data_IF_675313499114
#
_entry.id   IF_675313499114
#
_cell.length_a   1.000
_cell.length_b   1.000
_cell.length_c   1.000
_cell.angle_alpha   90.00
_cell.angle_beta   90.00
_cell.angle_gamma   90.00
#
_symmetry.space_group_name_H-M   'P 1'
#
loop_
_entity.id
_entity.type
_entity.pdbx_description
1 polymer ?
#
# COMPACT_ATOMS: atom_id res chain seq x y z
N UNK A 1 -6.64 34.94 -13.94
CA UNK A 1 -6.90 33.21 -13.76
C UNK A 1 -7.23 32.70 -14.93
N UNK A 2 -6.08 32.10 -15.35
CA UNK A 2 -6.66 31.70 -16.37
C UNK A 2 -7.05 30.01 -16.12
N UNK A 3 -7.85 29.65 -16.61
CA UNK A 3 -8.82 28.19 -16.60
C UNK A 3 -7.94 27.46 -16.97
N UNK A 4 -7.12 27.39 -17.78
CA UNK A 4 -6.30 25.94 -18.25
C UNK A 4 -5.48 26.30 -16.72
N UNK A 5 -4.60 27.25 -16.48
CA UNK A 5 -3.55 26.87 -14.93
C UNK A 5 -4.50 26.32 -14.01
N UNK A 6 -5.56 26.79 -13.96
CA UNK A 6 -6.62 26.09 -12.98
C UNK A 6 -6.19 24.40 -13.51
N UNK A 7 -7.22 24.34 -14.58
CA UNK A 7 -7.12 22.57 -14.62
C UNK A 7 -5.81 21.93 -14.76
N UNK A 8 -4.51 22.69 -14.77
CA UNK A 8 -2.98 22.09 -14.58
C UNK A 8 -2.92 22.07 -13.03
N UNK A 9 -3.20 22.78 -12.71
CA UNK A 9 -2.81 22.99 -10.79
C UNK A 9 -3.86 21.57 -10.24
N UNK A 10 -5.10 21.57 -10.47
CA UNK A 10 -5.73 20.46 -10.40
C UNK A 10 -5.58 19.62 -10.39
N UNK A 11 -5.48 19.56 -11.88
CA UNK A 11 -4.77 17.76 -12.22
C UNK A 11 -3.73 17.40 -11.57
N UNK A 12 -2.41 18.14 -11.74
CA UNK A 12 -1.58 17.53 -10.81
C UNK A 12 -1.48 17.03 -9.61
N UNK A 13 -2.38 17.76 -8.59
CA UNK A 13 -2.45 17.09 -7.05
C UNK A 13 -3.17 15.27 -6.98
N UNK A 14 -3.42 14.92 -8.25
CA UNK A 14 -3.78 13.93 -8.70
C UNK A 14 -2.53 13.20 -8.55
N UNK A 15 -1.23 13.41 -9.09
CA UNK A 15 0.27 12.85 -9.51
C UNK A 15 0.61 12.82 -7.90
N UNK A 16 0.72 14.07 -7.39
CA UNK A 16 1.65 14.51 -6.43
C UNK A 16 0.76 13.45 -5.13
N UNK A 17 -0.42 13.32 -5.09
CA UNK A 17 -1.10 12.48 -4.54
C UNK A 17 0.04 10.72 -4.19
N UNK A 18 0.42 10.35 -5.51
CA UNK A 18 0.97 9.28 -5.76
C UNK A 18 2.60 9.41 -5.35
N UNK A 19 3.01 10.34 -6.10
CA UNK A 19 4.57 10.40 -6.29
C UNK A 19 5.12 12.50 -5.62
N UNK A 20 5.59 12.30 -4.79
CA UNK A 20 6.04 14.17 -4.50
C UNK A 20 6.76 14.54 -5.47
N UNK A 21 8.29 13.90 -5.92
CA UNK A 21 9.08 14.40 -6.38
C UNK A 21 9.30 14.16 -8.23
N UNK A 22 8.91 13.09 -8.40
CA UNK A 22 8.65 12.64 -9.68
C UNK A 22 7.79 14.39 -10.67
N UNK A 23 6.38 14.55 -9.96
CA UNK A 23 5.79 15.48 -11.01
C UNK A 23 6.31 16.37 -11.05
N UNK A 24 6.64 16.81 -10.00
CA UNK A 24 7.43 18.53 -9.64
C UNK A 24 8.88 18.76 -10.67
N UNK A 25 9.36 17.17 -11.16
CA UNK A 25 10.62 17.32 -11.75
C UNK A 25 10.42 17.27 -13.15
N UNK A 26 8.95 16.77 -13.25
CA UNK A 26 8.34 16.79 -15.10
C UNK A 26 8.03 17.75 -15.21
N UNK A 27 7.41 18.34 -14.33
CA UNK A 27 6.77 20.06 -14.86
C UNK A 27 7.80 21.08 -14.55
N UNK A 28 8.89 20.87 -13.84
CA UNK A 28 10.29 21.75 -13.97
C UNK A 28 10.65 21.73 -15.54
N UNK A 29 11.03 20.12 -15.74
CA UNK A 29 11.39 19.88 -16.87
C UNK A 29 11.13 20.35 -18.31
N UNK A 30 9.88 20.53 -17.90
CA UNK A 30 8.79 20.67 -19.50
C UNK A 30 8.83 22.03 -19.29
N UNK A 31 8.89 22.56 -17.81
CA UNK A 31 9.10 24.67 -18.17
C UNK A 31 10.21 24.95 -19.12
N UNK A 32 11.43 24.05 -18.54
CA UNK A 32 12.66 24.56 -18.60
C UNK A 32 13.03 24.07 -20.45
N UNK A 33 13.01 22.71 -20.80
CA UNK A 33 13.26 22.15 -21.73
C UNK A 33 12.25 22.15 -22.90
N UNK A 34 10.95 22.12 -22.45
CA UNK A 34 9.52 21.67 -23.38
C UNK A 34 9.62 22.09 -24.49
N UNK A 35 9.92 23.84 -25.23
CA UNK A 35 10.16 23.98 -26.17
C UNK A 35 11.15 23.65 -27.10
N UNK A 36 12.28 22.87 -26.60
CA UNK A 36 13.55 22.22 -27.46
C UNK A 36 12.85 21.13 -28.19
N UNK A 37 11.67 20.11 -27.29
CA UNK A 37 11.06 19.02 -27.31
C UNK A 37 10.07 19.35 -28.65
N UNK A 38 10.64 18.14 -29.86
CA UNK A 38 9.62 18.47 -30.87
C UNK A 38 7.99 17.97 -30.59
N UNK A 39 7.41 16.95 -29.60
CA UNK A 39 6.39 17.03 -29.54
C UNK A 39 5.77 17.72 -28.25
N UNK A 40 6.45 18.60 -27.58
CA UNK A 40 5.91 19.44 -26.75
C UNK A 40 5.55 20.72 -27.00
N UNK A 41 6.29 21.02 -27.84
CA UNK A 41 6.70 22.48 -28.83
C UNK A 41 5.38 23.22 -29.88
N UNK A 42 4.64 22.15 -29.74
CA UNK A 42 3.15 22.66 -30.04
C UNK A 42 1.95 22.73 -29.01
N UNK A 43 2.01 22.92 -28.11
CA UNK A 43 1.15 22.59 -27.09
C UNK A 43 1.66 24.49 -26.36
N UNK A 44 0.43 25.05 -26.56
CA UNK A 44 0.27 26.44 -26.23
C UNK A 44 0.72 26.39 -24.59
N UNK A 45 0.14 26.12 -23.91
CA UNK A 45 0.73 26.14 -22.80
C UNK A 45 2.18 25.66 -22.17
N UNK A 46 2.95 25.38 -22.90
CA UNK A 46 4.59 25.46 -23.15
C UNK A 46 4.89 25.88 -23.88
N UNK A 47 4.40 26.91 -24.53
CA UNK A 47 5.05 28.25 -25.41
C UNK A 47 4.62 29.87 -24.14
N UNK A 48 3.50 29.62 -23.42
CA UNK A 48 3.18 30.58 -22.52
C UNK A 48 4.10 30.60 -21.34
N UNK A 49 4.50 29.08 -21.11
CA UNK A 49 5.60 28.77 -19.96
C UNK A 49 7.41 28.99 -20.64
N UNK A 50 7.16 29.85 -21.28
CA UNK A 50 8.71 30.32 -21.74
C UNK A 50 9.22 31.33 -20.96
N UNK A 51 8.41 31.81 -20.10
CA UNK A 51 8.66 33.17 -19.22
C UNK A 51 8.51 32.46 -17.92
N UNK A 52 8.66 31.19 -17.55
CA UNK A 52 8.21 30.55 -15.81
C UNK A 52 9.58 31.64 -15.09
N UNK A 53 9.11 31.24 -13.74
CA UNK A 53 10.24 31.99 -13.11
C UNK A 53 11.10 30.87 -13.10
N UNK A 54 12.26 31.74 -12.85
CA UNK A 54 14.23 31.37 -12.56
C UNK A 54 13.89 30.65 -11.41
N UNK A 55 13.29 30.38 -10.60
CA UNK A 55 13.71 30.03 -9.47
C UNK A 55 13.19 28.41 -9.82
N UNK A 56 12.06 28.40 -10.60
CA UNK A 56 11.74 26.64 -10.44
C UNK A 56 12.43 25.92 -11.54
N UNK A 57 12.97 26.82 -12.86
CA UNK A 57 13.01 26.25 -13.68
C UNK A 57 14.86 26.52 -13.59
N UNK A 58 15.43 26.88 -12.26
CA UNK A 58 16.75 26.81 -12.31
C UNK A 58 17.68 25.33 -12.83
N UNK A 59 18.77 25.13 -13.46
CA UNK A 59 19.27 23.72 -13.45
C UNK A 59 19.39 22.94 -12.01
N UNK A 60 20.07 23.59 -11.30
CA UNK A 60 20.37 23.01 -10.00
C UNK A 60 18.84 22.69 -9.28
N UNK A 61 17.63 22.96 -9.58
CA UNK A 61 16.67 23.07 -8.91
C UNK A 61 16.17 21.76 -9.90
N UNK A 62 16.00 21.77 -10.91
CA UNK A 62 15.61 20.47 -12.19
C UNK A 62 16.58 18.96 -11.34
N UNK A 63 18.09 19.58 -11.46
CA UNK A 63 18.67 18.13 -11.35
C UNK A 63 18.60 17.79 -10.07
N UNK A 64 18.56 18.39 -8.95
CA UNK A 64 17.79 17.92 -7.33
C UNK A 64 16.77 17.46 -7.48
N UNK A 65 15.24 18.06 -8.07
CA UNK A 65 13.91 17.11 -8.03
C UNK A 65 14.78 16.22 -8.86
N UNK A 66 15.04 15.99 -9.89
CA UNK A 66 15.74 14.65 -10.77
C UNK A 66 16.29 13.51 -9.89
N UNK A 67 17.60 14.22 -9.09
CA UNK A 67 18.08 12.84 -8.14
C UNK A 67 16.75 12.99 -6.96
N UNK A 68 15.99 13.57 -6.71
CA UNK A 68 15.01 13.19 -5.37
C UNK A 68 14.11 12.48 -5.77
N UNK A 69 13.52 12.42 -7.27
CA UNK A 69 12.69 11.51 -8.02
C UNK A 69 13.13 10.33 -7.99
N UNK A 70 14.52 10.14 -8.52
CA UNK A 70 15.55 8.48 -8.29
C UNK A 70 15.48 8.11 -7.20
N UNK A 71 15.55 8.91 -6.21
CA UNK A 71 15.49 8.49 -4.77
C UNK A 71 14.01 8.05 -4.38
N UNK A 72 13.28 8.88 -5.12
CA UNK A 72 12.18 8.22 -3.77
C UNK A 72 11.56 6.59 -4.93
N UNK A 73 12.26 6.72 -6.29
CA UNK A 73 11.73 5.27 -7.00
C UNK A 73 12.43 4.18 -6.27
N UNK A 74 13.86 4.51 -6.07
CA UNK A 74 14.58 3.63 -5.42
C UNK A 74 13.92 3.10 -4.04
N UNK A 75 13.63 4.18 -2.93
CA UNK A 75 13.19 3.93 -1.67
C UNK A 75 11.88 3.16 -1.65
N UNK A 76 10.71 3.18 -2.46
CA UNK A 76 9.74 2.63 -2.43
C UNK A 76 10.24 1.31 -2.80
N UNK A 77 10.86 1.05 -3.35
CA UNK A 77 11.31 -0.79 -3.61
C UNK A 77 11.72 -1.11 -2.19
N UNK A 78 11.88 -0.73 -1.13
CA UNK A 78 12.31 -0.79 -0.07
C UNK A 78 11.15 -0.76 1.17
N UNK A 79 10.00 -1.59 1.18
CA UNK A 79 8.96 -1.65 2.12
C UNK A 79 9.40 -0.94 3.92
N UNK A 80 10.70 -1.17 4.16
CA UNK A 80 11.10 -0.70 5.24
C UNK A 80 11.39 0.52 5.36
N UNK A 81 12.01 1.11 4.29
CA UNK A 81 12.25 2.67 3.82
C UNK A 81 10.67 3.09 3.73
N UNK A 82 10.01 3.10 3.05
CA UNK A 82 8.57 3.41 2.51
C UNK A 82 7.82 3.46 3.88
N UNK A 83 7.81 2.51 5.06
CA UNK A 83 7.19 3.04 6.03
C UNK A 83 7.54 3.99 7.15
N UNK A 84 8.89 4.05 6.92
CA UNK A 84 9.71 5.18 7.60
C UNK A 84 9.19 6.71 6.32
N UNK A 85 8.96 6.75 5.41
CA UNK A 85 8.57 7.70 4.62
C UNK A 85 7.46 7.93 4.21
N UNK A 86 6.17 7.15 4.65
CA UNK A 86 4.70 6.92 4.50
C UNK A 86 4.28 8.25 5.61
N UNK A 87 5.26 8.49 6.24
CA UNK A 87 4.09 9.59 7.59
C UNK A 87 4.87 10.93 7.04
N UNK A 88 5.92 11.03 6.49
CA UNK A 88 6.41 12.31 6.51
C UNK A 88 6.64 13.00 4.90
N UNK A 89 5.85 11.73 3.85
CA UNK A 89 5.61 11.85 2.44
C UNK A 89 4.56 13.08 2.20
N UNK A 90 3.52 12.87 3.15
CA UNK A 90 2.06 13.30 2.98
C UNK A 90 1.85 14.63 2.80
N UNK A 91 3.32 15.52 4.10
CA UNK A 91 3.54 16.69 3.83
C UNK A 91 4.38 17.58 2.96
N UNK A 92 5.25 16.56 2.84
CA UNK A 92 6.31 16.89 1.25
C UNK A 92 5.50 16.82 0.10
N UNK A 93 4.88 16.07 -0.37
CA UNK A 93 3.70 15.75 -1.09
C UNK A 93 2.70 16.94 -1.88
N UNK A 94 2.19 17.40 -0.73
CA UNK A 94 1.08 18.37 -0.01
C UNK A 94 2.07 20.01 -0.61
N UNK A 95 2.80 20.24 0.68
CA UNK A 95 3.85 21.43 -0.07
C UNK A 95 4.89 21.43 -1.27
N UNK A 96 4.86 20.40 -2.05
CA UNK A 96 5.93 20.20 -3.24
C UNK A 96 4.72 20.78 -4.29
N UNK A 97 3.47 20.07 -3.98
CA UNK A 97 2.41 20.13 -5.24
C UNK A 97 1.91 21.61 -5.17
N UNK A 98 1.87 22.00 -3.82
CA UNK A 98 1.71 24.51 -3.69
C UNK A 98 2.32 24.50 -4.06
N UNK A 99 3.81 24.18 -4.12
CA UNK A 99 5.01 25.42 -4.55
C UNK A 99 5.09 24.91 -6.19
N UNK A 100 4.91 23.64 -6.86
CA UNK A 100 4.80 23.66 -8.08
C UNK A 100 3.78 24.48 -8.97
N UNK A 101 2.19 24.42 -7.92
CA UNK A 101 1.37 24.65 -8.98
C UNK A 101 1.69 26.77 -8.56
N UNK A 102 2.18 27.22 -7.41
CA UNK A 102 2.72 28.63 -7.88
C UNK A 102 3.72 29.31 -8.78
N UNK A 103 4.52 27.79 -8.81
CA UNK A 103 5.75 28.24 -10.14
C UNK A 103 4.83 28.41 -11.34
N UNK A 104 3.99 27.01 -11.71
CA UNK A 104 3.28 26.77 -12.82
C UNK A 104 2.23 28.48 -12.95
N UNK A 105 1.57 28.86 -11.46
CA UNK A 105 0.54 30.11 -11.92
C UNK A 105 1.60 31.54 -12.21
N UNK A 106 2.41 31.39 -11.25
CA UNK A 106 3.24 32.44 -11.51
C UNK A 106 4.33 32.61 -13.28
N UNK A 107 4.50 31.36 -14.01
CA UNK A 107 4.57 31.71 -15.37
C UNK A 107 3.70 32.50 -16.23
N UNK A 108 2.68 32.11 -16.09
CA UNK A 108 0.87 32.11 -17.05
C UNK A 108 0.99 33.71 -16.39
N UNK A 109 0.85 34.49 -15.25
CA UNK A 109 0.43 36.08 -15.23
C UNK A 109 1.79 36.67 -15.34
N UNK A 110 2.82 36.58 -16.22
CA UNK A 110 3.53 37.39 -16.07
C UNK A 110 3.05 38.66 -17.60
N UNK A 111 1.62 38.21 -18.13
CA UNK A 111 1.19 39.38 -19.31
C UNK A 111 0.10 40.40 -18.22
N UNK A 112 0.26 39.62 -16.83
CA UNK A 112 -1.05 40.45 -15.76
C UNK A 112 -0.18 41.12 -14.63
N UNK A 113 1.14 40.91 -14.47
CA UNK A 113 1.77 41.59 -13.50
C UNK A 113 2.47 42.94 -14.10
N UNK A 114 1.98 43.84 -15.18
CA UNK A 114 2.38 45.27 -15.68
C UNK A 114 1.25 45.88 -14.86
N UNK A 115 0.07 45.56 -13.90
CA UNK A 115 -0.95 46.71 -13.98
C UNK A 115 -1.74 46.83 -12.66
N UNK A 116 -1.24 45.53 -11.68
CA UNK A 116 -1.66 45.02 -10.31
C UNK A 116 -0.24 44.99 -9.35
N UNK A 117 0.15 45.77 -9.34
CA UNK A 117 1.20 45.37 -8.30
C UNK A 117 1.41 45.87 -6.41
N UNK A 118 0.00 46.91 -6.38
CA UNK A 118 -0.29 46.88 -4.95
C UNK A 118 -1.19 45.86 -4.56
N UNK A 119 -2.03 44.41 -4.56
CA UNK A 119 -3.27 44.15 -4.23
C UNK A 119 -3.07 42.45 -4.59
N UNK A 120 -1.84 41.84 -4.99
CA UNK A 120 -1.53 40.90 -5.16
C UNK A 120 -1.18 39.49 -4.44
N UNK A 121 -0.64 40.05 -3.06
CA UNK A 121 -0.44 38.73 -2.27
C UNK A 121 -0.89 37.66 -1.51
N UNK A 122 -2.45 37.51 -2.28
CA UNK A 122 -3.33 36.29 -1.04
C UNK A 122 -4.30 35.58 -2.07
N UNK A 123 -4.43 36.23 -3.17
CA UNK A 123 -5.51 35.87 -4.12
C UNK A 123 -5.05 34.91 -5.07
N UNK A 124 -3.51 35.13 -5.23
CA UNK A 124 -2.83 33.93 -6.52
C UNK A 124 -2.22 33.00 -5.73
N UNK A 125 -2.33 33.05 -4.33
CA UNK A 125 -2.14 31.65 -3.49
C UNK A 125 -3.28 30.77 -3.50
N UNK A 126 -4.09 31.20 -3.39
CA UNK A 126 -5.59 30.50 -3.28
C UNK A 126 -5.26 28.90 -4.33
N UNK A 127 -5.22 29.06 -5.62
CA UNK A 127 -4.83 27.91 -6.24
C UNK A 127 -3.95 26.92 -5.69
N UNK A 128 -3.00 27.47 -5.65
CA UNK A 128 -1.93 26.59 -5.01
C UNK A 128 -2.21 26.53 -3.60
N UNK A 129 -2.68 26.80 -2.66
CA UNK A 129 -3.35 25.90 -1.54
C UNK A 129 -4.30 24.97 -1.54
N UNK A 130 -5.20 25.47 -2.54
CA UNK A 130 -6.10 24.43 -2.71
C UNK A 130 -5.44 23.14 -3.19
N UNK A 131 -4.85 22.98 -4.47
CA UNK A 131 -3.38 22.15 -5.10
C UNK A 131 -3.04 21.20 -3.74
N UNK A 132 -2.48 22.10 -2.93
CA UNK A 132 -1.69 21.39 -1.52
C UNK A 132 -3.06 20.61 -0.78
N UNK A 133 -3.97 21.13 -0.40
CA UNK A 133 -5.30 20.66 0.40
C UNK A 133 -5.76 19.68 -0.27
N UNK A 134 -5.95 19.50 -1.97
CA UNK A 134 -6.20 18.29 -2.47
C UNK A 134 -5.20 17.48 -2.75
N UNK A 135 -3.90 17.57 -2.82
CA UNK A 135 -3.14 16.65 -2.70
C UNK A 135 -2.90 16.20 -1.37
N UNK A 136 -3.34 16.47 -0.24
CA UNK A 136 -3.13 15.98 0.99
C UNK A 136 -4.49 15.40 1.04
N UNK A 137 -6.04 15.68 1.13
CA UNK A 137 -7.10 14.89 0.62
C UNK A 137 -6.72 13.04 0.08
N UNK A 138 -6.00 13.71 -0.81
CA UNK A 138 -5.78 12.43 -2.25
C UNK A 138 -4.99 11.60 -1.05
N UNK A 139 -4.11 11.96 -1.10
CA UNK A 139 -2.99 10.97 -0.34
C UNK A 139 -3.51 10.47 0.64
N UNK A 140 -4.34 11.12 1.80
CA UNK A 140 -4.79 10.73 3.09
C UNK A 140 -6.18 9.49 2.09
N UNK A 141 -6.88 9.63 1.53
CA UNK A 141 -7.73 8.58 0.85
C UNK A 141 -6.94 7.16 -0.09
N UNK A 142 -5.65 8.11 -1.03
CA UNK A 142 -4.75 6.85 -1.24
C UNK A 142 -4.10 6.04 -0.11
N UNK A 143 -3.58 6.43 1.11
CA UNK A 143 -3.21 5.87 2.19
C UNK A 143 -3.91 4.96 2.87
N UNK A 144 -5.51 5.68 2.77
CA UNK A 144 -6.64 4.72 3.16
C UNK A 144 -6.66 3.27 2.81
N UNK A 145 -6.91 3.62 1.55
CA UNK A 145 -7.15 2.31 0.90
C UNK A 145 -5.80 1.18 0.67
N UNK A 146 -4.73 1.82 0.65
CA UNK A 146 -3.41 0.98 0.55
C UNK A 146 -2.87 0.66 2.29
N UNK A 147 -3.56 0.94 2.78
CA UNK A 147 -3.45 1.04 4.46
C UNK A 147 -4.17 -0.38 4.67
N UNK A 148 -5.78 -0.58 4.12
CA UNK A 148 -6.60 -2.20 4.08
C UNK A 148 -6.46 -3.04 3.03
N UNK A 149 -5.10 -2.71 1.59
CA UNK A 149 -4.45 -3.47 1.29
C UNK A 149 -3.60 -4.24 2.02
N UNK A 150 -2.95 -3.32 2.91
CA UNK A 150 -1.61 -4.00 3.26
C UNK A 150 -2.21 -4.55 4.68
N UNK A 151 -3.42 -4.13 5.12
CA UNK A 151 -3.74 -5.07 6.29
C UNK A 151 -4.02 -6.27 5.42
N UNK A 152 -4.40 -6.55 4.62
CA UNK A 152 -5.03 -8.03 3.68
C UNK A 152 -3.34 -8.47 3.18
N UNK A 153 -2.29 -7.81 3.02
CA UNK A 153 -0.94 -7.95 3.03
C UNK A 153 0.32 -7.19 3.42
N UNK A 154 0.38 -7.41 4.68
CA UNK A 154 1.11 -6.84 5.56
C UNK A 154 2.90 -6.68 5.15
N UNK A 155 3.58 -7.92 4.72
CA UNK A 155 4.40 -7.91 4.22
C UNK A 155 5.09 -8.36 2.88
N UNK A 156 3.69 -7.37 1.61
CA UNK A 156 4.11 -7.30 0.93
C UNK A 156 4.13 -8.87 0.25
N UNK A 157 3.68 -10.31 0.65
CA UNK A 157 3.89 -11.61 0.84
C UNK A 157 3.01 -11.77 -0.74
N UNK A 158 2.19 -11.12 -1.09
CA UNK A 158 1.25 -11.69 -2.41
C UNK A 158 1.80 -10.56 -3.93
N UNK A 159 3.07 -9.62 -3.39
CA UNK A 159 3.40 -8.43 -4.17
C UNK A 159 2.28 -7.65 -4.77
N UNK A 160 0.97 -7.25 -3.70
CA UNK A 160 -0.06 -6.50 -4.09
C UNK A 160 0.70 -5.17 -4.13
N UNK A 161 1.37 -4.72 -3.08
CA UNK A 161 2.30 -3.55 -2.96
C UNK A 161 2.74 -3.30 -4.19
N UNK A 162 3.73 -4.26 -4.31
CA UNK A 162 4.73 -4.20 -5.66
C UNK A 162 3.68 -3.64 -6.78
N UNK A 163 2.94 -4.65 -6.81
CA UNK A 163 2.15 -4.10 -8.30
C UNK A 163 1.39 -2.45 -8.43
N UNK A 164 0.78 -2.26 -7.20
CA UNK A 164 0.14 -0.68 -6.73
C UNK A 164 1.10 0.11 -6.75
N UNK A 165 2.26 -0.05 -6.65
CA UNK A 165 3.40 0.55 -6.97
C UNK A 165 3.96 0.88 -8.16
N UNK A 166 3.94 -0.63 -9.21
CA UNK A 166 4.06 -0.05 -10.30
C UNK A 166 3.34 0.19 -11.17
N UNK A 167 2.06 0.47 -10.86
CA UNK A 167 0.67 0.77 -11.51
C UNK A 167 0.92 2.65 -10.87
N UNK A 168 1.69 3.04 -9.98
CA UNK A 168 1.45 4.36 -9.26
C UNK A 168 3.02 4.87 -9.92
N UNK A 169 3.62 4.30 -10.68
CA UNK A 169 5.09 4.50 -11.06
C UNK A 169 4.63 4.78 -12.62
N UNK A 170 3.79 4.00 -13.00
CA UNK A 170 3.22 4.29 -14.55
C UNK A 170 2.36 5.22 -14.96
N UNK A 171 1.50 5.87 -13.47
CA UNK A 171 0.47 6.28 -13.37
C UNK A 171 1.25 7.74 -13.29
N UNK A 172 2.82 8.05 -12.34
CA UNK A 172 3.19 9.46 -12.12
C UNK A 172 3.77 9.43 -13.24
N UNK A 173 4.68 8.19 -13.92
CA UNK A 173 5.52 9.11 -14.88
C UNK A 173 4.60 9.21 -16.19
N UNK A 174 4.03 8.69 -16.94
CA UNK A 174 3.08 9.10 -18.09
C UNK A 174 1.76 9.97 -17.56
N UNK A 175 0.92 10.03 -17.15
CA UNK A 175 0.34 10.45 -16.55
C UNK A 175 0.36 12.48 -16.21
N UNK A 176 1.67 12.63 -15.96
CA UNK A 176 2.16 14.17 -16.25
C UNK A 176 2.37 14.70 -17.42
N UNK A 177 2.85 14.11 -18.46
CA UNK A 177 2.66 14.23 -20.21
C UNK A 177 1.34 14.32 -20.39
N UNK A 178 0.35 13.84 -20.25
CA UNK A 178 -0.76 13.76 -20.36
C UNK A 178 -1.52 14.62 -19.96
N UNK A 179 -1.22 14.96 -18.93
CA UNK A 179 -1.78 16.03 -18.18
C UNK A 179 -1.34 17.23 -19.32
N UNK A 180 -0.38 17.04 -19.30
CA UNK A 180 0.14 18.84 -20.07
C UNK A 180 -0.41 18.80 -21.85
N UNK A 181 -0.70 17.53 -22.25
CA UNK A 181 -1.28 17.22 -23.62
C UNK A 181 -3.02 17.53 -23.63
N UNK A 182 -3.88 17.10 -22.07
CA UNK A 182 -5.27 17.06 -22.48
C UNK A 182 -5.73 17.04 -20.82
N UNK A 183 -5.78 18.41 -20.25
CA UNK A 183 -5.79 18.48 -18.54
C UNK A 183 -6.82 18.20 -18.13
N UNK A 184 -7.96 18.19 -19.01
CA UNK A 184 -9.50 18.17 -18.48
C UNK A 184 -9.74 16.56 -18.28
N UNK A 185 -8.97 15.57 -19.60
CA UNK A 185 -9.33 14.43 -19.62
C UNK A 185 -8.26 13.89 -18.35
N UNK A 186 -7.53 14.23 -18.00
CA UNK A 186 -6.84 13.57 -16.71
C UNK A 186 -7.70 14.36 -15.41
N UNK A 187 -7.93 15.07 -15.18
CA UNK A 187 -8.81 15.88 -14.25
C UNK A 187 -10.27 14.60 -13.82
N UNK A 188 -10.66 14.59 -14.86
CA UNK A 188 -12.01 13.67 -14.68
C UNK A 188 -11.86 11.97 -14.59
N UNK A 189 -10.42 11.82 -15.06
CA UNK A 189 -9.67 10.32 -14.70
C UNK A 189 -9.42 10.00 -13.51
N UNK A 190 -8.54 11.24 -12.71
CA UNK A 190 -8.48 11.89 -11.55
C UNK A 190 -9.36 11.14 -10.30
N UNK A 191 -10.74 12.30 -10.76
CA UNK A 191 -12.05 12.01 -9.99
C UNK A 191 -12.47 11.28 -9.93
N UNK A 192 -12.57 9.89 -11.21
CA UNK A 192 -12.98 8.91 -11.58
C UNK A 192 -12.07 7.56 -10.67
N UNK A 193 -11.05 7.59 -10.53
CA UNK A 193 -9.99 6.85 -9.55
C UNK A 193 -10.26 7.18 -8.71
N UNK A 194 -9.95 8.54 -7.85
CA UNK A 194 -9.83 8.78 -6.27
C UNK A 194 -11.38 8.74 -5.90
N UNK A 195 -12.48 9.05 -6.71
CA UNK A 195 -13.62 8.59 -6.32
C UNK A 195 -14.06 6.78 -6.19
N UNK A 196 -13.80 6.21 -6.95
CA UNK A 196 -13.76 4.89 -6.16
C UNK A 196 -13.07 4.77 -5.12
N UNK A 197 -12.05 4.91 -5.21
CA UNK A 197 -11.12 4.60 -3.69
C UNK A 197 -11.77 4.71 -2.66
N UNK A 198 -12.27 5.89 -2.74
CA UNK A 198 -13.16 6.40 -1.50
C UNK A 198 -14.10 5.87 -1.30
N UNK A 199 -15.14 5.48 -2.63
CA UNK A 199 -16.07 4.60 -1.95
C UNK A 199 -15.95 3.03 -1.89
N UNK A 200 -14.53 2.73 -2.18
CA UNK A 200 -14.22 1.21 -1.24
C UNK A 200 -14.17 1.43 -0.18
N UNK A 201 -13.04 2.53 0.27
CA UNK A 201 -12.96 2.86 2.02
C UNK A 201 -13.63 2.80 2.73
N UNK A 202 -14.88 4.28 2.42
CA UNK A 202 -15.92 4.32 2.87
C UNK A 202 -17.16 2.70 2.91
N UNK A 203 -17.00 2.18 2.13
CA UNK A 203 -17.91 0.94 2.46
C UNK A 203 -17.21 0.20 3.12
N UNK A 204 -15.86 -0.89 2.97
CA UNK A 204 -15.26 -1.16 4.11
C UNK A 204 -15.41 -0.94 5.44
N UNK A 205 -14.87 0.18 5.86
CA UNK A 205 -15.39 1.44 7.01
C UNK A 205 -17.02 1.03 7.55
N UNK A 206 -17.72 1.24 6.80
CA UNK A 206 -19.17 1.33 7.23
C UNK A 206 -19.91 -0.43 7.29
N UNK A 207 -19.31 -1.07 6.09
CA UNK A 207 -19.56 -2.59 6.46
C UNK A 207 -18.66 -3.05 7.71
N UNK A 208 -17.92 -2.77 8.36
CA UNK A 208 -17.46 -2.69 9.85
C UNK A 208 -17.81 -2.51 11.27
N UNK A 209 -18.56 -1.42 11.05
CA UNK A 209 -19.28 -0.50 11.82
C UNK A 209 -20.30 -1.14 12.04
N UNK A 210 -20.85 -1.31 10.84
CA UNK A 210 -22.50 -1.74 11.03
C UNK A 210 -22.58 -3.30 11.31
N UNK A 211 -21.29 -3.93 11.33
CA UNK A 211 -21.05 -5.08 11.72
C UNK A 211 -21.15 -5.53 13.25
N UNK A 212 -20.76 -4.48 13.78
CA UNK A 212 -20.65 -4.41 15.75
C UNK A 212 -22.05 -4.57 16.18
N UNK A 213 -22.17 -5.94 17.10
CA UNK A 213 -23.00 -6.53 17.56
C UNK A 213 -23.39 -5.78 19.47
N UNK A 214 -24.52 -5.68 19.97
CA UNK A 214 -24.38 -5.27 21.03
C UNK A 214 -24.11 -7.09 21.87
N UNK A 215 -23.24 -6.59 23.33
CA UNK A 215 -22.62 -7.43 24.18
C UNK A 215 -24.42 -7.81 24.91
N UNK A 216 -24.47 -9.10 25.10
CA UNK A 216 -25.87 -9.44 25.64
C UNK A 216 -25.93 -9.44 27.16
N UNK A 217 -24.96 -8.98 27.82
CA UNK A 217 -24.70 -8.83 29.09
C UNK A 217 -24.34 -7.38 29.76
N UNK A 218 -23.23 -6.42 29.11
CA UNK A 218 -22.93 -5.28 29.41
C UNK A 218 -23.64 -4.21 27.93
N UNK A 219 -23.92 -4.54 27.00
CA UNK A 219 -24.92 -3.50 25.94
C UNK A 219 -23.16 -2.78 25.23
N UNK A 220 -22.37 -3.34 25.53
CA UNK A 220 -21.15 -2.95 24.57
C UNK A 220 -21.01 -3.03 23.41
N UNK A 221 -20.95 -2.51 22.66
CA UNK A 221 -20.90 -2.50 21.06
C UNK A 221 -19.41 -3.39 20.49
N UNK A 222 -19.69 -4.83 20.43
CA UNK A 222 -18.52 -5.61 19.90
C UNK A 222 -18.60 -6.22 18.31
N UNK A 223 -17.32 -6.34 17.98
CA UNK A 223 -17.42 -7.09 16.58
C UNK A 223 -18.27 -8.57 16.45
N UNK A 224 -18.87 -8.33 15.37
CA UNK A 224 -19.83 -9.77 15.36
C UNK A 224 -18.50 -11.06 15.30
N UNK A 225 -17.29 -11.10 14.92
CA UNK A 225 -16.93 -11.88 15.08
C UNK A 225 -15.51 -12.23 15.92
N UNK A 226 -15.81 -11.47 16.99
CA UNK A 226 -15.29 -11.78 18.47
C UNK A 226 -15.39 -12.71 19.22
N UNK A 227 -14.92 -13.37 20.19
CA UNK A 227 -15.27 -14.60 20.64
C UNK A 227 -15.86 -14.46 21.77
N UNK A 228 -15.43 -13.12 22.57
CA UNK A 228 -15.79 -12.42 24.12
C UNK A 228 -15.90 -10.95 23.96
N UNK A 229 -16.65 -10.58 24.81
CA UNK A 229 -16.82 -9.29 25.10
C UNK A 229 -15.37 -8.65 25.43
N UNK A 230 -15.06 -7.12 25.38
CA UNK A 230 -13.63 -7.05 25.71
C UNK A 230 -13.86 -6.02 26.79
N UNK A 231 -15.08 -5.82 27.27
CA UNK A 231 -15.48 -4.78 28.63
C UNK A 231 -16.02 -6.33 30.03
N UNK A 232 -16.91 -7.24 29.62
CA UNK A 232 -17.17 -7.71 30.35
C UNK A 232 -16.88 -9.45 30.77
N UNK A 233 -16.17 -9.76 29.35
CA UNK A 233 -15.56 -11.02 29.05
C UNK A 233 -16.22 -11.95 28.73
N UNK A 234 -18.01 -11.88 28.72
CA UNK A 234 -19.35 -12.96 28.49
C UNK A 234 -18.60 -13.29 26.78
N UNK A 235 -18.66 -14.65 26.52
CA UNK A 235 -18.62 -15.01 25.68
C UNK A 235 -19.83 -15.03 24.70
N UNK A 236 -19.35 -14.56 23.22
CA UNK A 236 -20.38 -14.01 21.61
C UNK A 236 -20.46 -15.58 21.17
N UNK A 237 -22.33 -15.84 21.49
CA UNK A 237 -23.19 -17.16 21.65
C UNK A 237 -22.85 -17.09 19.77
N UNK A 238 -22.81 -16.77 19.00
CA UNK A 238 -22.81 -16.81 17.56
C UNK A 238 -21.47 -15.65 17.05
N UNK A 239 -20.10 -16.07 16.83
CA UNK A 239 -19.36 -15.96 16.16
C UNK A 239 -19.39 -15.84 14.92
N UNK A 240 -19.78 -14.57 14.22
CA UNK A 240 -19.48 -14.67 12.34
C UNK A 240 -18.32 -15.52 11.69
N UNK A 241 -18.26 -16.13 11.03
CA UNK A 241 -17.01 -16.56 10.83
C UNK A 241 -16.22 -15.11 9.74
N UNK A 242 -14.73 -15.43 9.66
CA UNK A 242 -13.95 -14.74 8.60
C UNK A 242 -13.55 -15.52 7.79
N UNK A 243 -13.86 -15.03 6.39
CA UNK A 243 -12.80 -15.52 5.38
C UNK A 243 -10.98 -15.06 5.38
N UNK A 244 -10.41 -15.67 4.51
CA UNK A 244 -9.11 -15.44 4.81
C UNK A 244 -8.33 -13.75 4.57
N UNK A 245 -8.84 -13.23 3.42
CA UNK A 245 -9.16 -11.52 3.33
C UNK A 245 -9.79 -10.69 4.35
N UNK A 246 -10.35 -11.60 5.21
CA UNK A 246 -11.16 -10.46 6.38
C UNK A 246 -12.29 -10.17 6.48
N UNK A 247 -13.00 -10.79 5.04
CA UNK A 247 -14.38 -10.84 4.85
C UNK A 247 -15.30 -11.07 5.85
N UNK A 248 -16.51 -10.89 6.32
CA UNK A 248 -17.40 -11.51 7.33
C UNK A 248 -17.72 -12.72 6.10
N UNK A 249 -18.29 -13.90 6.26
CA UNK A 249 -18.95 -14.88 5.69
C UNK A 249 -20.31 -15.22 6.02
N UNK A 250 -20.85 -15.48 5.33
CA UNK A 250 -22.59 -15.54 5.38
C UNK A 250 -22.92 -16.41 6.94
N UNK A 251 -21.81 -17.53 7.26
CA UNK A 251 -21.61 -18.86 8.03
C UNK A 251 -20.92 -18.12 9.56
N UNK A 252 -21.79 -19.06 10.61
CA UNK A 252 -21.12 -18.86 12.23
C UNK A 252 -20.15 -19.75 12.17
N UNK A 253 -18.97 -19.40 12.84
CA UNK A 253 -17.97 -20.48 13.02
C UNK A 253 -18.92 -21.26 14.49
N UNK A 254 -18.82 -22.53 14.96
CA UNK A 254 -19.29 -23.27 16.04
C UNK A 254 -18.33 -23.27 16.44
N UNK A 255 -17.04 -23.57 16.10
CA UNK A 255 -15.51 -24.11 17.00
C UNK A 255 -15.02 -22.82 17.64
N UNK A 256 -14.89 -22.58 19.07
CA UNK A 256 -14.19 -21.20 19.35
C UNK A 256 -12.74 -21.39 19.23
N UNK A 257 -12.34 -22.67 18.79
CA UNK A 257 -10.47 -22.33 18.66
C UNK A 257 -10.67 -22.31 17.33
N UNK A 258 -11.11 -23.27 16.20
CA UNK A 258 -11.19 -22.21 14.90
C UNK A 258 -11.32 -20.74 14.25
N UNK A 259 -11.93 -20.19 15.64
CA UNK A 259 -12.36 -18.57 15.30
C UNK A 259 -11.35 -18.16 15.73
N UNK A 260 -10.22 -18.05 16.91
CA UNK A 260 -9.90 -17.92 17.49
C UNK A 260 -8.35 -17.85 16.12
N UNK A 261 -7.95 -19.16 15.72
CA UNK A 261 -7.13 -19.33 14.58
C UNK A 261 -7.19 -18.47 13.55
N UNK A 262 -8.68 -17.76 13.12
CA UNK A 262 -8.62 -17.47 11.90
C UNK A 262 -8.62 -16.02 12.09
N UNK A 263 -8.85 -15.30 13.31
CA UNK A 263 -8.84 -14.11 13.83
C UNK A 263 -6.71 -14.06 14.37
N UNK A 264 -6.03 -15.01 14.21
CA UNK A 264 -4.86 -15.02 14.46
C UNK A 264 -4.25 -14.93 13.33
N UNK A 265 -4.88 -15.24 12.60
CA UNK A 265 -4.23 -15.42 11.19
C UNK A 265 -4.07 -13.78 10.31
N UNK A 266 -5.49 -13.15 10.82
CA UNK A 266 -5.58 -11.79 10.32
C UNK A 266 -4.93 -10.65 11.30
N UNK A 267 -4.03 -11.19 12.22
CA UNK A 267 -3.44 -10.17 13.10
C UNK A 267 -4.48 -9.30 13.82
N UNK A 268 -5.46 -10.61 14.22
CA UNK A 268 -6.41 -9.52 15.36
C UNK A 268 -6.67 -10.25 16.75
N UNK A 269 -6.76 -9.89 17.27
CA UNK A 269 -6.78 -10.38 18.87
C UNK A 269 -7.55 -11.55 18.88
N UNK A 270 -7.20 -12.71 19.55
CA UNK A 270 -8.36 -14.18 19.75
C UNK A 270 -9.49 -13.57 20.44
N UNK A 271 -9.55 -12.51 21.13
CA UNK A 271 -10.79 -12.12 22.31
C UNK A 271 -11.38 -11.26 21.25
N UNK A 272 -11.44 -10.19 21.11
CA UNK A 272 -11.76 -8.97 20.98
C UNK A 272 -11.84 -8.68 19.47
N UNK A 273 -11.29 -9.31 18.81
CA UNK A 273 -11.05 -9.13 17.35
C UNK A 273 -10.82 -8.14 16.61
N UNK A 274 -10.44 -7.24 17.71
CA UNK A 274 -9.51 -5.85 17.58
C UNK A 274 -8.01 -5.98 16.62
N UNK A 275 -7.60 -5.23 15.92
CA UNK A 275 -6.07 -5.28 14.76
C UNK A 275 -5.33 -5.01 16.35
N UNK A 276 -4.28 -5.86 16.00
CA UNK A 276 -2.80 -5.70 16.86
C UNK A 276 -1.91 -5.35 16.07
N UNK A 277 -1.05 -4.34 16.59
CA UNK A 277 0.08 -3.83 16.05
C UNK A 277 1.03 -3.75 16.63
N UNK A 278 2.21 -4.62 15.86
CA UNK A 278 3.88 -5.03 16.31
C UNK A 278 4.00 -6.33 15.32
N UNK A 279 5.20 -7.19 16.13
CA UNK A 279 5.80 -8.03 15.25
C UNK A 279 6.27 -8.81 16.46
N UNK A 280 6.41 -10.43 16.51
CA UNK A 280 6.96 -11.13 17.47
C UNK A 280 5.94 -12.00 18.18
N UNK A 281 6.17 -13.40 18.50
CA UNK A 281 5.66 -14.50 19.12
C UNK A 281 4.82 -13.88 20.32
N UNK A 282 5.35 -12.32 21.26
CA UNK A 282 4.70 -11.93 22.53
C UNK A 282 3.79 -10.92 22.24
N UNK A 283 3.27 -10.60 21.10
CA UNK A 283 2.34 -9.32 20.90
C UNK A 283 1.18 -9.93 21.73
N UNK A 284 0.82 -8.50 22.63
CA UNK A 284 -0.38 -8.46 23.25
C UNK A 284 -1.29 -7.44 22.35
N UNK A 285 -2.69 -7.64 22.76
CA UNK A 285 -3.65 -5.95 22.27
C UNK A 285 -3.75 -5.19 23.31
N UNK A 286 -3.27 -4.08 22.50
CA UNK A 286 -3.41 -2.97 23.53
C UNK A 286 -4.80 -2.76 24.32
N UNK A 287 -5.77 -2.77 23.56
CA UNK A 287 -7.31 -2.79 24.12
C UNK A 287 -7.41 -3.87 24.57
N UNK A 288 -7.62 -5.52 24.85
CA UNK A 288 -7.94 -6.49 26.11
C UNK A 288 -6.73 -6.84 26.58
N UNK A 289 -5.46 -6.71 26.21
CA UNK A 289 -4.35 -7.10 26.91
C UNK A 289 -3.95 -8.51 26.73
N UNK A 290 -4.90 -9.18 26.38
CA UNK A 290 -4.42 -10.49 25.67
C UNK A 290 -3.40 -10.83 24.17
N UNK A 291 -2.69 -12.05 24.87
CA UNK A 291 -1.51 -12.10 24.12
C UNK A 291 -2.36 -12.94 23.12
N UNK A 292 -1.43 -12.86 21.77
CA UNK A 292 -1.80 -13.75 20.37
C UNK A 292 -2.01 -15.22 20.86
N UNK A 293 -0.34 -15.47 20.80
CA UNK A 293 0.18 -17.22 20.91
C UNK A 293 0.27 -17.15 22.71
N UNK A 294 -0.99 -16.96 23.47
CA UNK A 294 -1.02 -16.91 24.93
C UNK A 294 -1.01 -18.65 25.09
N UNK A 295 -2.06 -19.17 24.03
CA UNK A 295 -2.70 -20.85 24.47
C UNK A 295 -2.09 -21.37 23.91
N UNK A 296 -1.04 -22.80 24.15
CA UNK A 296 -0.25 -23.87 23.20
C UNK A 296 -1.62 -24.36 22.70
N UNK A 297 -2.64 -24.89 22.98
CA UNK A 297 -3.79 -25.11 22.04
C UNK A 297 -4.41 -24.71 20.66
N UNK A 298 -4.19 -23.36 21.01
CA UNK A 298 -4.82 -22.78 19.71
C UNK A 298 -3.16 -22.68 18.94
N UNK A 299 -2.02 -22.45 19.33
CA UNK A 299 -0.63 -22.19 18.78
C UNK A 299 -0.62 -23.73 18.20
N UNK A 300 -0.57 -24.68 18.65
CA UNK A 300 -0.50 -26.12 18.01
C UNK A 300 -1.66 -26.08 17.12
N UNK A 301 -2.91 -25.87 17.20
CA UNK A 301 -4.36 -25.95 15.92
C UNK A 301 -3.67 -25.00 14.61
N UNK A 302 -3.33 -23.50 15.22
CA UNK A 302 -2.54 -22.96 14.01
C UNK A 302 -1.63 -23.83 13.34
N UNK A 303 -0.67 -24.46 13.68
CA UNK A 303 0.36 -24.87 12.82
C UNK A 303 -0.24 -26.09 12.00
N UNK A 304 -1.34 -27.07 12.64
CA UNK A 304 -2.23 -28.08 11.86
C UNK A 304 -2.53 -27.49 10.80
N UNK A 305 -3.23 -26.32 10.75
CA UNK A 305 -4.23 -25.67 9.86
C UNK A 305 -3.85 -25.45 8.75
N UNK A 306 -2.20 -24.57 8.93
CA UNK A 306 -0.98 -24.42 7.88
C UNK A 306 -1.03 -25.19 7.74
N UNK A 307 -0.32 -26.70 8.46
CA UNK A 307 0.82 -27.30 7.51
C UNK A 307 -0.63 -27.92 6.69
N UNK A 308 -1.87 -28.50 7.15
CA UNK A 308 -2.81 -29.17 6.49
C UNK A 308 -3.05 -28.34 4.86
N UNK A 309 -2.72 -27.23 4.67
CA UNK A 309 -2.79 -26.70 3.34
C UNK A 309 -1.59 -26.99 2.53
N UNK A 310 -0.06 -27.67 3.04
CA UNK A 310 0.69 -27.81 2.03
C UNK A 310 0.51 -28.60 1.13
N UNK A 311 -0.32 -29.93 1.30
CA UNK A 311 -0.37 -30.79 -0.20
C UNK A 311 -1.02 -30.38 -1.18
N UNK A 312 -2.19 -29.53 -0.96
CA UNK A 312 -3.26 -28.78 -2.31
C UNK A 312 -2.37 -27.71 -2.51
N UNK A 313 -1.13 -26.56 -1.71
CA UNK A 313 -0.58 -26.10 -2.29
C UNK A 313 0.63 -26.13 -3.49
N UNK A 314 0.97 -27.78 -3.15
CA UNK A 314 2.21 -28.20 -3.63
C UNK A 314 1.61 -28.62 -4.78
N UNK A 315 0.47 -29.37 -5.06
CA UNK A 315 -0.64 -29.50 -6.00
C UNK A 315 -0.84 -28.73 -7.49
N UNK A 316 -1.47 -27.64 -6.53
CA UNK A 316 -1.74 -26.31 -7.70
C UNK A 316 -0.44 -25.61 -8.01
N UNK A 317 0.46 -25.04 -7.03
CA UNK A 317 1.69 -25.27 -7.67
C UNK A 317 2.61 -25.80 -8.75
N UNK A 318 2.18 -26.94 -8.61
CA UNK A 318 3.07 -28.01 -9.32
C UNK A 318 2.14 -27.81 -11.13
N UNK A 319 0.58 -27.77 -10.72
CA UNK A 319 0.15 -27.53 -12.08
C UNK A 319 0.08 -25.97 -12.67
N UNK A 320 0.37 -25.07 -11.98
CA UNK A 320 0.87 -23.76 -12.51
C UNK A 320 2.18 -23.68 -12.92
N UNK A 321 3.13 -24.56 -12.25
CA UNK A 321 4.58 -24.81 -12.79
C UNK A 321 4.63 -25.11 -14.35
N UNK A 322 3.50 -25.61 -14.86
CA UNK A 322 3.16 -25.91 -16.47
C UNK A 322 3.36 -24.48 -17.39
N UNK A 323 2.93 -23.44 -16.92
CA UNK A 323 2.94 -22.47 -17.59
C UNK A 323 4.07 -21.48 -17.73
N UNK A 324 5.04 -20.87 -18.20
CA UNK A 324 6.17 -20.37 -17.89
C UNK A 324 6.01 -18.87 -17.63
N UNK A 325 6.31 -18.36 -16.88
CA UNK A 325 6.57 -16.84 -16.16
C UNK A 325 5.30 -16.59 -15.60
N UNK A 326 3.94 -16.65 -16.46
CA UNK A 326 2.91 -16.62 -15.39
C UNK A 326 2.65 -17.26 -14.21
N UNK A 327 2.57 -18.82 -14.55
CA UNK A 327 2.19 -19.99 -13.99
C UNK A 327 3.34 -19.80 -13.00
N UNK A 328 4.51 -18.95 -12.77
CA UNK A 328 5.53 -19.15 -11.84
C UNK A 328 5.23 -17.59 -11.22
N UNK A 329 4.64 -17.23 -11.38
CA UNK A 329 4.43 -15.61 -10.62
C UNK A 329 3.15 -16.06 -10.10
N UNK A 330 2.05 -16.54 -10.74
CA UNK A 330 0.61 -17.37 -9.89
C UNK A 330 1.34 -17.92 -8.76
N UNK A 331 1.91 -19.20 -9.00
CA UNK A 331 2.43 -19.95 -8.14
C UNK A 331 3.29 -19.37 -7.02
N UNK A 332 3.95 -18.53 -7.13
CA UNK A 332 5.02 -17.81 -6.11
C UNK A 332 3.88 -17.27 -5.21
N UNK A 333 2.91 -16.28 -5.59
CA UNK A 333 1.82 -15.42 -5.03
C UNK A 333 1.10 -16.36 -4.23
N UNK A 334 0.12 -17.53 -4.91
CA UNK A 334 -0.32 -18.22 -4.06
C UNK A 334 0.28 -19.28 -2.96
N UNK A 335 1.52 -19.57 -3.20
CA UNK A 335 1.99 -20.69 -2.09
C UNK A 335 2.51 -19.39 -0.81
N UNK A 336 3.29 -18.10 -0.97
CA UNK A 336 3.65 -17.17 -0.33
C UNK A 336 1.98 -17.02 0.73
N UNK A 337 0.69 -16.64 0.05
CA UNK A 337 -0.18 -16.52 0.77
C UNK A 337 -0.62 -17.76 1.55
N UNK A 338 -0.96 -19.23 1.30
CA UNK A 338 -1.40 -20.05 1.89
C UNK A 338 -0.50 -20.39 2.93
N UNK A 339 1.04 -20.27 2.64
CA UNK A 339 1.66 -20.76 3.55
C UNK A 339 3.15 -19.87 4.26
N UNK A 340 3.47 -19.20 3.71
CA UNK A 340 4.43 -18.05 4.17
C UNK A 340 3.59 -16.97 4.76
N UNK A 341 2.90 -16.20 4.29
CA UNK A 341 2.01 -15.15 4.74
C UNK A 341 1.57 -15.35 6.47
N UNK A 342 1.12 -16.58 7.20
CA UNK A 342 0.51 -16.66 8.54
C UNK A 342 2.11 -16.89 9.28
N UNK A 343 3.24 -16.86 9.03
CA UNK A 343 4.42 -17.69 9.98
C UNK A 343 4.95 -15.75 9.55
N UNK A 344 5.09 -15.45 8.50
CA UNK A 344 6.23 -14.36 8.31
C UNK A 344 5.29 -12.94 9.40
N UNK A 345 4.06 -12.77 9.37
CA UNK A 345 3.44 -11.47 9.99
C UNK A 345 4.21 -11.38 11.38
N UNK A 346 4.45 -12.64 12.19
CA UNK A 346 4.73 -13.05 13.31
C UNK A 346 6.16 -12.87 13.86
N UNK A 347 6.90 -12.68 12.49
CA UNK A 347 8.52 -13.15 12.49
C UNK A 347 9.00 -11.64 12.86
N UNK A 348 9.85 -11.59 13.82
CA UNK A 348 10.67 -10.09 14.36
C UNK A 348 11.72 -9.83 13.44
N UNK A 349 11.89 -8.40 13.25
CA UNK A 349 12.61 -7.77 11.77
C UNK A 349 14.22 -8.55 11.77
N UNK A 350 14.78 -9.07 12.57
CA UNK A 350 16.01 -9.40 12.20
C UNK A 350 16.25 -10.66 11.33
N UNK A 351 15.12 -11.75 12.44
CA UNK A 351 14.75 -13.19 11.32
C UNK A 351 14.22 -12.67 10.01
N UNK A 352 13.66 -11.87 9.95
CA UNK A 352 12.89 -12.24 8.82
C UNK A 352 13.83 -11.66 7.86
N UNK A 353 14.80 -10.09 8.23
CA UNK A 353 15.42 -10.13 7.09
C UNK A 353 16.53 -11.19 6.75
N UNK A 354 16.77 -11.61 7.40
CA UNK A 354 18.27 -13.05 7.24
C UNK A 354 17.18 -14.25 6.51
N UNK A 355 16.08 -14.33 7.24
CA UNK A 355 15.42 -15.53 6.25
C UNK A 355 15.23 -14.72 4.87
N UNK A 356 14.63 -13.63 4.66
CA UNK A 356 14.55 -13.10 3.39
C UNK A 356 15.06 -13.52 2.13
N UNK A 357 16.43 -13.08 2.89
CA UNK A 357 17.93 -13.29 1.99
C UNK A 357 18.12 -14.64 1.37
N UNK A 358 17.73 -15.65 2.59
CA UNK A 358 18.16 -16.67 2.31
C UNK A 358 17.55 -17.64 1.29
N UNK A 359 16.34 -17.25 1.40
CA UNK A 359 15.25 -17.16 0.67
C UNK A 359 15.37 -16.08 -1.17
N UNK A 360 15.79 -15.42 -0.64
CA UNK A 360 15.99 -14.87 -2.51
C UNK A 360 17.43 -15.87 -3.08
N UNK A 361 18.36 -16.06 -2.01
CA UNK A 361 19.45 -16.97 -2.70
C UNK A 361 18.82 -18.24 -3.57
N UNK A 362 17.76 -18.55 -2.72
CA UNK A 362 17.83 -19.85 -2.85
C UNK A 362 16.87 -20.34 -4.01
N UNK A 363 15.45 -19.10 -4.52
CA UNK A 363 14.94 -18.60 -5.55
C UNK A 363 15.74 -18.51 -6.77
N UNK A 364 16.71 -17.73 -6.71
CA UNK A 364 17.94 -17.68 -7.77
C UNK A 364 18.50 -18.32 -8.17
N UNK A 365 18.55 -19.46 -7.72
CA UNK A 365 19.33 -20.77 -7.77
C UNK A 365 18.53 -21.51 -8.55
N UNK A 366 16.93 -21.33 -7.97
CA UNK A 366 15.90 -22.39 -8.55
C UNK A 366 15.45 -21.86 -9.62
N UNK A 367 15.37 -20.39 -9.80
CA UNK A 367 15.12 -19.94 -11.32
C UNK A 367 16.09 -19.82 -12.01
N UNK A 368 17.34 -20.22 -12.30
CA UNK A 368 18.22 -20.78 -13.04
C UNK A 368 18.37 -21.87 -13.34
N UNK A 369 17.78 -22.85 -12.68
CA UNK A 369 17.06 -24.29 -13.07
C UNK A 369 16.35 -24.36 -14.14
N UNK A 370 15.23 -23.41 -13.15
CA UNK A 370 13.95 -23.24 -14.58
C UNK A 370 14.02 -23.33 -15.76
N UNK A 371 15.36 -22.62 -16.53
CA UNK A 371 15.05 -22.49 -17.45
C UNK A 371 15.74 -23.37 -18.60
N UNK A 372 16.06 -24.81 -17.75
CA UNK A 372 16.00 -26.20 -18.23
C UNK A 372 14.50 -27.07 -18.65
N UNK A 373 13.66 -26.08 -17.92
CA UNK A 373 12.27 -27.22 -18.71
C UNK A 373 11.84 -27.36 -16.86
N UNK A 374 12.05 -27.07 -15.95
CA UNK A 374 12.16 -28.07 -14.80
C UNK A 374 10.84 -27.39 -13.81
N UNK A 375 10.41 -26.37 -14.34
CA UNK A 375 8.94 -25.54 -13.85
C UNK A 375 7.87 -26.31 -13.01
N UNK A 376 7.70 -27.73 -13.25
CA UNK A 376 6.79 -28.37 -12.91
C UNK A 376 7.25 -28.67 -11.28
N UNK A 377 8.49 -28.98 -10.97
CA UNK A 377 8.49 -29.26 -9.61
C UNK A 377 9.97 -28.11 -9.25
N UNK A 378 10.26 -27.30 -9.79
CA UNK A 378 11.02 -26.05 -9.36
C UNK A 378 10.26 -25.23 -8.36
N UNK A 379 8.65 -25.31 -9.25
CA UNK A 379 7.34 -23.97 -7.84
C UNK A 379 7.02 -25.01 -6.92
N UNK A 380 6.70 -26.41 -6.52
CA UNK A 380 6.26 -26.86 -5.48
C UNK A 380 7.89 -27.16 -4.95
N UNK A 381 8.57 -27.41 -4.75
CA UNK A 381 9.60 -27.07 -4.25
C UNK A 381 10.56 -25.96 -3.39
N UNK A 382 10.34 -24.82 -4.07
CA UNK A 382 9.98 -23.48 -3.60
C UNK A 382 9.34 -23.47 -2.38
N UNK A 383 7.83 -23.36 -2.83
CA UNK A 383 6.76 -23.78 -2.00
C UNK A 383 7.03 -24.59 -0.37
N UNK A 384 7.63 -25.98 -1.19
CA UNK A 384 8.01 -26.88 0.34
C UNK A 384 9.28 -26.11 1.10
N UNK A 385 9.98 -25.45 0.73
CA UNK A 385 11.66 -24.97 1.60
C UNK A 385 11.09 -23.59 2.15
N UNK A 386 10.51 -22.76 1.51
CA UNK A 386 9.58 -21.54 2.27
C UNK A 386 8.84 -21.79 3.68
N UNK A 387 8.03 -23.21 3.40
CA UNK A 387 6.87 -23.56 4.29
C UNK A 387 8.07 -24.05 5.70
N UNK A 388 8.88 -24.42 5.29
CA UNK A 388 9.71 -25.28 6.37
C UNK A 388 10.89 -24.25 6.72
N UNK A 389 11.16 -23.42 6.08
CA UNK A 389 12.21 -22.16 7.07
C UNK A 389 11.12 -21.22 7.66
N UNK A 390 10.24 -20.77 7.06
CA UNK A 390 9.50 -19.95 7.96
C UNK A 390 8.49 -20.65 9.03
N UNK A 391 8.42 -21.60 8.81
CA UNK A 391 7.59 -22.67 10.03
C UNK A 391 8.62 -22.87 11.28
N UNK A 392 9.91 -23.43 10.79
CA UNK A 392 10.80 -23.39 11.88
C UNK A 392 11.50 -22.26 12.28
N UNK A 393 11.89 -21.27 12.10
CA UNK A 393 12.29 -19.74 12.24
C UNK A 393 11.10 -19.22 13.45
N UNK A 394 9.58 -19.60 13.08
CA UNK A 394 8.74 -19.07 14.26
C UNK A 394 8.48 -20.12 15.25
N UNK A 395 8.34 -21.35 14.77
CA UNK A 395 8.25 -22.19 16.46
C UNK A 395 9.57 -22.07 16.78
N UNK A 396 10.91 -21.78 16.45
CA UNK A 396 12.29 -21.49 17.19
C UNK A 396 11.99 -20.19 18.02
N UNK A 397 11.15 -19.35 17.85
CA UNK A 397 10.96 -18.00 18.24
C UNK A 397 9.86 -18.16 19.40
N UNK A 398 8.68 -19.18 19.20
CA UNK A 398 7.60 -19.15 20.53
C UNK A 398 8.53 -20.55 21.22
N UNK A 399 9.21 -21.33 21.08
CA UNK A 399 9.95 -22.33 22.13
C UNK A 399 10.89 -21.45 22.60
N UNK A 400 11.69 -20.56 22.18
CA UNK A 400 12.65 -19.49 22.74
C UNK A 400 11.54 -18.95 24.07
N UNK A 401 10.13 -18.20 23.83
CA UNK A 401 9.41 -17.62 25.03
C UNK A 401 8.77 -18.26 25.86
N UNK A 402 8.69 -20.04 25.67
CA UNK A 402 7.96 -21.26 26.13
C UNK A 402 6.40 -21.41 25.96
N UNK A 403 6.37 -20.56 25.33
CA UNK A 403 4.79 -20.56 23.80
C UNK A 403 4.58 -21.95 22.80
N UNK A 404 5.39 -22.55 22.82
CA UNK A 404 5.12 -23.98 22.37
C UNK A 404 5.32 -25.13 22.57
#
# INVERSE_FOLDING_TARGET
MDLNSLLYAFGLSGFFASRAFLPAFAAAFAMKYGTSLPWLKGIDFIQEMANAPTWFTHPAVVWGLGALAVAEMVAERSPEIRELLDQGLVYVKSGLSAATSYGLLSATDVAFAGEVVSQAGILDSIPAAISGGLTFFLSMTRNGVVGILSEADEDDSLGLRKFISWCEELWATFGVWILLAIPAAVLVLNGVVFGVLWLIRRRHESKMEAARIECPNCKTRIHCFATACISCNTPNPDPVALGSLGGMLEGKEGDPIAQKVRLIELKRSPKSGEKVKGRGADIVCKEDGVAIFGDKVVNERYFETVDGRLPRVLLISAALGFVPLLGLIAGVIYYRFQLVAPYRRYLPWSKGFLTKWLVRLVLLLLAALQIVGFGIFAVPLMAFINHWMYRSAFRSDLKKKDLA
#
